data_IF_874742046921
#
_entry.id   IF_874742046921
#
_cell.length_a   1.000
_cell.length_b   1.000
_cell.length_c   1.000
_cell.angle_alpha   90.00
_cell.angle_beta   90.00
_cell.angle_gamma   90.00
#
_symmetry.space_group_name_H-M   'P 1'
#
loop_
_entity.id
_entity.type
_entity.pdbx_description
1 polymer ?
#
# COMPACT_ATOMS: atom_id res chain seq x y z
N UNK A 1 -16.93 2.71 1.84
CA UNK A 1 -16.01 2.78 1.97
C UNK A 1 -15.55 3.55 1.14
N UNK A 2 -14.42 4.54 1.67
CA UNK A 2 -13.94 5.62 0.24
C UNK A 2 -13.21 5.10 -0.95
N UNK A 3 -13.60 5.75 -1.78
CA UNK A 3 -12.92 5.13 -2.82
C UNK A 3 -11.95 6.04 -3.95
N UNK A 4 -10.76 5.80 -3.47
CA UNK A 4 -9.30 6.21 -4.14
C UNK A 4 -9.30 5.91 -5.34
N UNK A 5 -8.65 6.82 -6.50
CA UNK A 5 -8.15 7.22 -7.67
C UNK A 5 -7.34 8.21 -7.89
N UNK A 6 -5.82 7.71 -8.47
CA UNK A 6 -4.88 8.95 -8.45
C UNK A 6 -4.98 10.38 -9.19
N UNK A 7 -6.18 10.36 -9.75
CA UNK A 7 -6.17 12.14 -10.61
C UNK A 7 -7.04 12.63 -9.06
N UNK A 8 -7.69 11.77 -8.58
CA UNK A 8 -8.82 12.74 -7.08
C UNK A 8 -7.58 13.05 -6.18
N UNK A 9 -6.80 12.24 -5.78
CA UNK A 9 -5.64 12.07 -4.64
C UNK A 9 -5.07 13.72 -5.34
N UNK A 10 -4.59 13.60 -6.74
CA UNK A 10 -3.57 14.81 -7.00
C UNK A 10 -4.62 15.77 -6.83
N UNK A 11 -5.37 15.94 -7.21
CA UNK A 11 -6.25 17.20 -7.19
C UNK A 11 -6.61 17.92 -5.80
N UNK A 12 -6.98 16.81 -4.96
CA UNK A 12 -6.77 17.26 -3.47
C UNK A 12 -6.12 18.05 -2.80
N UNK A 13 -4.30 17.42 -3.08
CA UNK A 13 -3.23 17.57 -2.70
C UNK A 13 -2.71 18.73 -3.43
N UNK A 14 -3.45 19.14 -4.33
CA UNK A 14 -3.27 20.80 -5.04
C UNK A 14 -2.07 20.21 -6.23
N UNK A 15 -2.31 21.48 -7.09
CA UNK A 15 -1.04 21.25 -8.12
C UNK A 15 0.39 21.35 -7.54
N UNK A 16 1.46 21.00 -8.45
CA UNK A 16 2.99 21.21 -8.18
C UNK A 16 3.05 22.55 -8.90
N UNK A 17 4.43 23.43 -7.95
CA UNK A 17 4.76 24.52 -8.65
C UNK A 17 5.97 24.33 -9.41
N UNK A 18 5.79 22.99 -9.70
CA UNK A 18 7.72 22.82 -10.20
C UNK A 18 7.25 21.43 -11.02
N UNK A 19 8.03 21.59 -12.76
CA UNK A 19 8.03 20.69 -13.73
C UNK A 19 8.21 19.28 -12.48
N UNK A 20 7.92 18.37 -12.93
CA UNK A 20 7.30 17.12 -12.66
C UNK A 20 6.68 15.87 -13.37
N UNK A 21 7.22 14.84 -13.36
CA UNK A 21 6.32 13.63 -13.80
C UNK A 21 5.86 12.68 -12.74
N UNK A 22 4.32 12.56 -12.86
CA UNK A 22 3.66 11.71 -11.83
C UNK A 22 2.96 10.63 -13.14
N UNK A 23 4.03 9.72 -11.93
CA UNK A 23 3.06 8.09 -12.60
C UNK A 23 3.08 7.19 -11.69
N UNK A 24 1.29 6.21 -11.73
CA UNK A 24 0.99 5.45 -10.71
C UNK A 24 0.01 5.14 -11.10
N UNK A 25 -0.63 3.89 -9.35
CA UNK A 25 -1.68 3.55 -10.22
C UNK A 25 -2.34 3.99 -10.96
N UNK A 26 -3.37 3.38 -11.72
CA UNK A 26 -4.63 3.40 -12.48
C UNK A 26 -5.75 2.71 -12.25
N UNK A 27 -6.67 3.40 -12.33
CA UNK A 27 -8.41 2.71 -12.15
C UNK A 27 -8.80 3.18 -10.77
N UNK A 28 -9.01 2.67 -9.88
CA UNK A 28 -9.61 2.55 -8.76
C UNK A 28 -9.28 1.76 -7.37
N UNK A 29 -9.62 1.95 -6.27
CA UNK A 29 -9.49 1.10 -5.22
C UNK A 29 -9.83 1.33 -4.00
N UNK A 30 -10.52 0.88 -2.75
CA UNK A 30 -10.57 1.49 -1.68
C UNK A 30 -9.71 1.93 -0.52
N UNK A 31 -10.11 2.75 0.07
CA UNK A 31 -9.02 2.69 1.09
C UNK A 31 -9.52 2.09 2.53
N UNK A 32 -8.55 1.17 2.77
CA UNK A 32 -8.87 0.00 3.58
C UNK A 32 -8.07 0.78 4.98
N UNK A 33 -8.37 0.77 6.27
CA UNK A 33 -7.36 1.38 7.27
C UNK A 33 -7.98 0.97 8.53
N UNK A 34 -7.44 1.15 10.01
CA UNK A 34 -7.72 0.50 11.20
C UNK A 34 -9.19 0.36 11.24
N UNK A 35 -9.80 -0.77 12.20
CA UNK A 35 -11.25 -0.65 12.17
C UNK A 35 -12.38 -0.88 11.07
N UNK A 36 -11.64 -0.80 10.05
CA UNK A 36 -12.15 -1.15 8.93
C UNK A 36 -13.15 -2.28 8.88
N UNK A 37 -14.15 -3.06 8.54
CA UNK A 37 -14.85 -4.22 8.56
C UNK A 37 -15.68 -4.43 10.17
N UNK A 38 -15.09 -3.38 10.54
CA UNK A 38 -15.26 -3.51 12.55
C UNK A 38 -14.65 -4.06 13.29
N UNK A 39 -13.20 -4.45 12.41
CA UNK A 39 -12.39 -4.99 13.80
C UNK A 39 -11.24 -3.85 14.69
N UNK A 40 -11.21 -3.90 15.49
CA UNK A 40 -10.30 -3.24 16.19
C UNK A 40 -8.88 -3.72 16.15
N UNK A 41 -7.96 -3.65 14.23
CA UNK A 41 -6.77 -3.89 14.46
C UNK A 41 -5.83 -3.21 14.39
N UNK A 42 -5.91 -2.02 15.38
CA UNK A 42 -4.54 -1.23 15.55
C UNK A 42 -3.55 -1.56 16.50
N UNK A 43 -2.46 -1.37 16.04
CA UNK A 43 -0.83 -1.79 16.36
C UNK A 43 -0.95 -2.68 15.54
N UNK A 44 -1.85 -3.38 14.76
CA UNK A 44 -0.85 -4.90 14.37
C UNK A 44 -1.47 -5.35 12.86
N UNK A 45 -2.74 -4.43 13.05
CA UNK A 45 -3.50 -4.75 11.63
C UNK A 45 -2.58 -4.08 9.98
N UNK A 46 -2.12 -3.44 9.96
CA UNK A 46 -1.76 -2.06 8.82
C UNK A 46 -1.05 -2.74 7.55
N UNK A 47 -0.61 -4.11 8.17
CA UNK A 47 -0.52 -4.98 6.52
C UNK A 47 -1.22 -5.84 6.15
N UNK A 48 -2.66 -5.87 6.43
CA UNK A 48 -3.46 -6.28 6.30
C UNK A 48 -4.43 -5.22 5.54
N UNK A 49 -4.69 -4.27 5.95
CA UNK A 49 -5.40 -3.16 5.15
C UNK A 49 -4.62 -2.50 4.35
N UNK A 50 -3.43 -2.37 4.27
CA UNK A 50 -2.74 -2.59 2.77
C UNK A 50 -2.81 -3.44 2.09
N UNK A 51 -2.91 -5.01 2.22
CA UNK A 51 -3.23 -5.69 1.50
C UNK A 51 -4.79 -5.43 0.96
N UNK A 52 -5.70 -5.25 1.47
CA UNK A 52 -7.44 -5.11 1.29
C UNK A 52 -7.17 -4.38 0.25
N UNK A 53 -6.47 -2.94 0.53
CA UNK A 53 -6.63 -1.62 -0.57
C UNK A 53 -5.79 -2.39 -2.10
N UNK A 54 -5.00 -2.82 -1.55
CA UNK A 54 -4.21 -3.31 -3.04
C UNK A 54 -5.24 -4.60 -3.75
N UNK A 55 -5.91 -5.24 -3.11
CA UNK A 55 -7.01 -6.39 -3.39
C UNK A 55 -7.81 -5.81 -3.95
N UNK A 56 -8.30 -4.50 -3.54
CA UNK A 56 -9.53 -3.66 -3.72
C UNK A 56 -8.77 -3.30 -5.37
N UNK A 57 -7.94 -2.98 -5.68
CA UNK A 57 -7.63 -2.75 -7.15
C UNK A 57 -8.26 -3.81 -8.14
N UNK A 58 -7.86 -5.16 -7.43
CA UNK A 58 -7.93 -5.74 -8.57
C UNK A 58 -9.48 -6.24 -8.38
N UNK A 59 -10.56 -6.40 -7.09
CA UNK A 59 -11.48 -6.36 -7.47
C UNK A 59 -11.73 -5.09 -8.01
N UNK A 60 -11.87 -3.78 -8.78
CA UNK A 60 -12.10 -2.66 -9.21
C UNK A 60 -12.22 -2.24 -10.23
N UNK A 61 -10.61 -2.35 -10.46
CA UNK A 61 -9.82 -2.41 -11.83
C UNK A 61 -10.05 -3.10 -12.72
N UNK A 62 -9.22 -3.95 -11.90
CA UNK A 62 -9.77 -6.17 -13.21
C UNK A 62 -10.22 -6.49 -12.88
N UNK A 63 -12.12 -6.05 -12.21
CA UNK A 63 -12.87 -6.73 -12.10
C UNK A 63 -12.70 -7.96 -11.91
N UNK A 64 -12.16 -8.48 -10.74
CA UNK A 64 -12.03 -9.79 -10.04
C UNK A 64 -13.51 -9.73 -9.13
N UNK A 65 -13.79 -11.34 -8.79
CA UNK A 65 -15.04 -11.39 -7.87
C UNK A 65 -15.14 -11.99 -6.89
N UNK A 66 -13.88 -12.07 -6.56
CA UNK A 66 -13.92 -11.69 -4.80
C UNK A 66 -14.35 -10.87 -3.71
N UNK A 67 -14.48 -11.28 -3.02
CA UNK A 67 -14.89 -9.92 -1.83
C UNK A 67 -13.32 -9.96 -1.17
N UNK A 68 -13.60 -9.05 -0.76
CA UNK A 68 -12.21 -8.27 -0.18
C UNK A 68 -11.80 -9.62 1.24
N UNK A 69 -10.94 -10.03 1.51
CA UNK A 69 -10.77 -10.70 2.81
C UNK A 69 -10.67 -10.23 4.18
N UNK A 70 -11.87 -10.85 4.58
CA UNK A 70 -11.05 -9.98 6.18
C UNK A 70 -10.06 -10.17 6.70
N UNK A 71 -9.48 -9.67 7.82
CA UNK A 71 -7.76 -10.00 8.70
C UNK A 71 -8.14 -12.01 8.81
N UNK A 72 -9.08 -12.31 9.47
CA UNK A 72 -9.02 -14.01 9.86
C UNK A 72 -8.94 -14.79 8.68
N UNK A 73 -9.51 -14.20 7.59
CA UNK A 73 -9.55 -15.05 6.06
C UNK A 73 -8.47 -15.06 5.72
N UNK A 74 -7.20 -13.79 5.72
CA UNK A 74 -6.18 -13.84 5.05
C UNK A 74 -5.37 -15.00 6.25
N UNK A 75 -5.55 -14.54 7.76
CA UNK A 75 -4.84 -15.50 8.04
C UNK A 75 -4.63 -17.00 7.70
N UNK A 76 -6.02 -17.54 7.68
CA UNK A 76 -6.41 -18.99 6.97
C UNK A 76 -5.63 -18.76 5.87
N UNK A 77 -5.79 -18.15 4.80
CA UNK A 77 -5.14 -18.65 3.39
C UNK A 77 -3.67 -18.53 3.65
N UNK A 78 -2.45 -17.83 4.77
CA UNK A 78 -2.14 -17.65 5.44
C UNK A 78 -1.35 -19.02 5.91
N UNK A 79 -2.34 -19.50 6.15
CA UNK A 79 -2.01 -21.45 7.10
C UNK A 79 -2.24 -22.47 5.88
N UNK A 80 -3.16 -22.05 5.12
CA UNK A 80 -3.81 -23.37 3.79
C UNK A 80 -2.51 -23.50 2.81
N UNK A 81 -1.46 -22.44 2.38
CA UNK A 81 -0.64 -22.75 1.75
C UNK A 81 0.38 -22.63 2.76
N UNK A 82 0.44 -22.91 3.55
CA UNK A 82 1.72 -23.69 4.85
C UNK A 82 2.87 -22.73 5.17
N UNK A 83 2.49 -21.32 4.64
CA UNK A 83 3.31 -20.16 5.32
C UNK A 83 3.43 -19.83 7.08
N UNK A 84 1.96 -20.09 7.48
CA UNK A 84 1.92 -19.67 9.14
C UNK A 84 1.24 -21.00 9.70
N UNK A 85 1.50 -21.29 11.12
CA UNK A 85 1.27 -22.49 12.06
C UNK A 85 -0.34 -22.25 12.04
N UNK A 86 -1.02 -22.95 12.70
CA UNK A 86 -2.69 -23.07 13.15
C UNK A 86 -2.42 -21.88 13.87
N UNK A 87 -1.69 -21.95 15.15
CA UNK A 87 -1.87 -20.86 15.86
C UNK A 87 -1.90 -19.32 15.52
N UNK A 88 -1.25 -18.90 14.22
CA UNK A 88 -1.56 -17.74 13.41
C UNK A 88 -2.75 -17.36 13.09
N UNK A 89 -3.86 -18.00 12.93
CA UNK A 89 -4.91 -18.26 12.97
C UNK A 89 -5.86 -17.42 14.16
N UNK A 90 -6.50 -16.26 13.99
CA UNK A 90 -7.24 -15.73 15.04
C UNK A 90 -6.52 -14.81 16.07
N UNK A 91 -5.19 -15.00 15.77
CA UNK A 91 -3.77 -14.19 16.94
C UNK A 91 -4.09 -12.46 16.05
N UNK A 92 -2.83 -11.47 16.64
CA UNK A 92 -2.97 -10.31 16.35
C UNK A 92 -1.56 -10.20 15.54
N UNK A 93 -0.98 -10.81 15.32
CA UNK A 93 0.44 -10.97 14.19
C UNK A 93 0.27 -10.35 13.23
N UNK A 94 1.45 -9.60 13.22
CA UNK A 94 1.62 -8.33 11.92
C UNK A 94 1.76 -9.48 10.92
N UNK A 95 1.44 -8.79 9.10
CA UNK A 95 1.84 -9.35 8.65
C UNK A 95 3.01 -8.35 7.31
N UNK A 96 3.79 -8.73 7.08
CA UNK A 96 4.67 -8.21 6.11
C UNK A 96 4.61 -7.74 4.80
N UNK A 97 5.56 -7.39 3.47
CA UNK A 97 5.42 -7.58 2.21
C UNK A 97 5.09 -8.85 1.76
N UNK A 98 5.84 -9.69 2.38
CA UNK A 98 6.28 -11.22 1.78
C UNK A 98 4.50 -11.79 1.63
N UNK A 99 4.22 -11.73 2.67
CA UNK A 99 2.75 -12.67 3.43
C UNK A 99 1.60 -11.88 2.46
N UNK A 100 1.98 -9.93 2.33
CA UNK A 100 0.94 -10.10 1.10
C UNK A 100 1.45 -10.21 0.02
N UNK A 101 2.10 -10.48 -0.45
CA UNK A 101 2.50 -10.91 -1.94
C UNK A 101 1.57 -12.85 -2.27
N UNK A 102 1.97 -13.83 -1.16
CA UNK A 102 1.49 -14.38 -0.78
C UNK A 102 0.07 -14.69 -1.34
N UNK A 103 -1.15 -14.02 -0.12
CA UNK A 103 -1.80 -13.82 -0.35
C UNK A 103 -2.93 -13.59 -1.35
N UNK A 104 -2.17 -12.14 -2.47
CA UNK A 104 -2.38 -11.75 -3.59
C UNK A 104 -2.22 -12.69 -4.87
N UNK A 105 -0.78 -13.52 -4.81
CA UNK A 105 -1.17 -14.88 -5.49
C UNK A 105 -1.90 -15.83 -5.55
N UNK A 106 -1.92 -16.39 -4.45
CA UNK A 106 -3.30 -17.28 -4.10
C UNK A 106 -4.67 -16.95 -4.96
N UNK A 107 -4.94 -15.38 -4.50
CA UNK A 107 -6.02 -15.12 -4.94
C UNK A 107 -6.53 -14.39 -6.51
N UNK A 108 -5.59 -13.88 -6.75
CA UNK A 108 -5.50 -13.62 -8.16
C UNK A 108 -4.77 -14.35 -9.29
N UNK A 109 -3.97 -15.57 -9.06
CA UNK A 109 -2.88 -16.08 -9.31
C UNK A 109 -1.66 -15.09 -10.39
N UNK A 110 -1.46 -14.13 -9.99
CA UNK A 110 -0.58 -13.02 -10.55
C UNK A 110 0.60 -13.32 -9.87
N UNK A 111 1.87 -13.30 -10.02
CA UNK A 111 3.01 -12.99 -9.34
C UNK A 111 3.31 -11.85 -8.60
N UNK A 112 4.20 -11.68 -7.78
CA UNK A 112 4.37 -10.53 -7.18
C UNK A 112 6.37 -10.29 -7.25
N UNK A 113 6.94 -9.05 -7.04
CA UNK A 113 8.06 -8.92 -6.42
C UNK A 113 8.20 -8.52 -5.64
N UNK A 114 9.39 -9.11 -4.99
CA UNK A 114 9.84 -8.00 -3.78
C UNK A 114 11.12 -7.35 -3.74
N UNK A 115 11.18 -6.22 -3.68
CA UNK A 115 12.79 -5.35 -3.37
C UNK A 115 12.97 -5.01 -2.20
N UNK A 116 14.26 -5.29 -1.73
CA UNK A 116 14.76 -5.17 -0.23
C UNK A 116 15.63 -3.56 -0.42
N UNK A 117 14.83 -2.81 0.23
CA UNK A 117 15.52 -1.50 0.11
C UNK A 117 16.60 -1.15 1.79
N UNK A 118 17.66 -1.42 1.56
CA UNK A 118 18.87 -1.12 2.74
C UNK A 118 19.20 0.22 3.28
N UNK A 119 18.56 0.61 4.73
CA UNK A 119 19.32 1.65 5.36
C UNK A 119 18.42 2.66 4.80
N UNK A 120 17.14 2.59 4.27
CA UNK A 120 16.30 3.61 4.03
C UNK A 120 16.64 3.78 2.41
N UNK A 121 17.65 3.90 2.21
CA UNK A 121 18.42 4.07 0.62
C UNK A 121 17.76 4.15 -0.57
N UNK A 122 16.57 4.39 -0.55
CA UNK A 122 15.99 4.47 -2.28
C UNK A 122 17.04 5.60 -3.14
N UNK A 123 17.45 4.52 -3.69
CA UNK A 123 18.56 4.71 -5.04
C UNK A 123 17.94 5.09 -6.20
N UNK A 124 18.36 5.99 -6.93
CA UNK A 124 17.92 5.78 -8.42
C UNK A 124 17.60 4.49 -9.34
N UNK A 125 18.23 3.31 -8.81
CA UNK A 125 17.51 2.12 -9.31
C UNK A 125 16.52 1.51 -8.94
N UNK A 126 15.97 1.81 -7.70
CA UNK A 126 14.72 1.61 -6.99
C UNK A 126 13.91 2.52 -7.53
N UNK A 127 13.75 3.83 -8.07
CA UNK A 127 12.97 4.56 -8.28
C UNK A 127 12.73 4.40 -9.75
N UNK A 128 13.72 4.03 -10.52
CA UNK A 128 13.52 3.22 -12.13
C UNK A 128 12.61 2.23 -11.68
N UNK A 129 13.08 1.51 -11.09
CA UNK A 129 12.01 -0.15 -10.92
C UNK A 129 10.42 0.24 -10.52
N UNK A 130 10.44 1.09 -9.67
CA UNK A 130 9.17 1.47 -9.45
C UNK A 130 8.00 2.40 -10.58
N UNK A 131 8.99 3.05 -11.19
CA UNK A 131 8.84 4.06 -12.37
C UNK A 131 8.09 2.98 -13.44
N UNK A 132 9.13 2.02 -14.05
CA UNK A 132 8.75 1.00 -15.01
C UNK A 132 7.55 0.10 -14.21
N UNK A 133 7.64 -0.21 -12.99
CA UNK A 133 6.57 -1.29 -11.99
C UNK A 133 5.01 -0.23 -12.53
N UNK A 134 4.51 1.48 -12.15
CA UNK A 134 3.44 1.82 -12.88
C UNK A 134 2.74 1.74 -13.71
N UNK A 135 4.37 2.21 -14.70
CA UNK A 135 3.81 2.20 -16.28
C UNK A 135 3.51 1.00 -16.99
N UNK A 136 3.89 -0.45 -16.07
CA UNK A 136 3.18 -1.78 -17.12
C UNK A 136 2.56 -2.57 -16.44
N UNK A 137 2.43 -2.22 -14.64
CA UNK A 137 1.50 -2.71 -14.24
C UNK A 137 0.21 -2.07 -13.63
N UNK A 138 0.75 -0.95 -13.36
CA UNK A 138 -0.40 0.24 -12.55
C UNK A 138 -1.42 -0.21 -11.14
N UNK A 139 -0.61 -0.98 -10.97
CA UNK A 139 -0.94 -1.81 -9.58
C UNK A 139 -0.42 -0.92 -8.36
N UNK A 140 -1.54 -0.48 -7.38
CA UNK A 140 -0.53 -0.18 -5.87
C UNK A 140 0.56 -0.76 -5.30
N UNK A 141 1.36 -0.36 -4.62
CA UNK A 141 2.49 -1.28 -3.89
C UNK A 141 2.61 -1.42 -2.53
N UNK A 142 2.80 -2.30 -1.85
CA UNK A 142 3.04 -2.22 -0.32
C UNK A 142 4.40 -1.88 -0.18
N UNK A 143 4.53 -0.90 0.75
CA UNK A 143 5.94 -0.70 1.19
C UNK A 143 5.71 -1.28 3.08
N UNK A 144 6.71 -1.85 3.20
CA UNK A 144 6.82 -2.32 5.04
C UNK A 144 7.75 -1.86 5.57
N UNK A 145 8.58 -1.49 6.55
CA UNK A 145 9.51 -1.34 7.44
C UNK A 145 9.58 -0.17 8.05
N UNK A 146 10.35 0.09 8.98
CA UNK A 146 10.54 0.94 9.99
C UNK A 146 10.42 0.87 11.33
N UNK A 147 9.61 -0.16 11.79
CA UNK A 147 9.47 -1.47 12.66
C UNK A 147 8.55 -2.33 12.15
N UNK A 148 7.98 -3.02 13.10
CA UNK A 148 6.98 -4.56 12.54
C UNK A 148 5.68 -4.05 13.62
N UNK A 149 4.98 -2.58 12.36
CA UNK A 149 3.80 -2.39 12.60
C UNK A 149 3.84 -1.02 11.43
N UNK A 150 4.10 -0.84 10.56
CA UNK A 150 4.22 0.29 9.85
C UNK A 150 3.76 0.64 8.48
N UNK A 151 3.33 -0.77 7.79
CA UNK A 151 2.93 -0.74 6.88
C UNK A 151 2.07 0.38 6.04
N UNK A 152 2.63 0.79 4.32
CA UNK A 152 1.71 1.65 4.14
C UNK A 152 1.67 1.49 2.41
N UNK A 153 1.19 1.62 2.12
CA UNK A 153 0.61 1.77 0.12
C UNK A 153 1.10 2.81 -0.29
N UNK A 154 2.24 2.74 -1.50
CA UNK A 154 2.27 3.91 -2.71
C UNK A 154 1.54 3.66 -3.82
N UNK A 155 0.85 4.64 -3.91
CA UNK A 155 -0.29 5.43 -4.88
C UNK A 155 0.69 5.86 -6.30
N UNK A 156 2.19 6.49 -5.91
CA UNK A 156 2.67 7.08 -6.98
C UNK A 156 3.90 7.27 -6.99
N UNK A 157 4.60 7.74 -7.78
CA UNK A 157 5.99 8.67 -7.88
C UNK A 157 5.23 9.65 -8.54
N UNK A 158 6.39 11.15 -7.73
CA UNK A 158 6.73 12.40 -8.23
C UNK A 158 8.07 12.20 -8.81
N UNK A 159 8.20 12.14 -10.04
CA UNK A 159 9.94 12.17 -10.53
C UNK A 159 10.62 13.35 -10.98
N UNK A 160 11.21 14.20 -10.25
CA UNK A 160 11.92 15.85 -10.85
C UNK A 160 13.43 15.52 -12.12
N UNK A 161 13.79 16.58 -12.66
CA UNK A 161 14.78 16.48 -13.38
C UNK A 161 16.21 16.22 -12.37
N UNK A 162 16.10 16.96 -11.36
CA UNK A 162 17.28 17.82 -10.37
C UNK A 162 17.50 17.09 -8.84
N UNK A 163 15.87 16.61 -8.57
CA UNK A 163 15.30 16.38 -7.23
C UNK A 163 15.28 14.67 -6.91
N UNK A 164 15.55 14.38 -5.32
CA UNK A 164 15.00 13.48 -5.30
C UNK A 164 13.66 13.20 -5.31
N UNK A 165 12.85 11.88 -5.91
CA UNK A 165 11.84 11.49 -6.19
C UNK A 165 10.91 11.59 -4.51
N UNK A 166 9.34 11.54 -5.08
CA UNK A 166 8.27 11.54 -4.30
C UNK A 166 7.76 10.22 -4.24
N UNK A 167 6.99 9.71 -3.05
CA UNK A 167 6.10 8.56 -2.94
C UNK A 167 5.16 9.73 -3.00
N UNK A 168 4.16 9.00 -3.36
CA UNK A 168 2.89 9.09 -2.98
C UNK A 168 1.81 7.99 -1.69
N UNK A 169 2.18 8.46 -0.43
CA UNK A 169 2.01 7.13 0.95
C UNK A 169 0.28 7.25 0.77
N UNK A 170 -0.16 6.39 0.96
CA UNK A 170 -1.37 5.31 1.69
C UNK A 170 -1.31 5.04 2.97
N UNK A 171 -1.28 5.50 4.05
CA UNK A 171 -1.29 5.30 5.30
C UNK A 171 -2.81 4.67 6.05
N UNK A 172 -2.37 3.68 6.61
CA UNK A 172 -3.50 2.76 6.54
C UNK A 172 -4.13 2.90 8.06
N UNK A 173 -3.51 3.85 8.92
CA UNK A 173 -3.30 4.09 10.40
C UNK A 173 -4.82 4.78 11.10
N UNK A 174 -5.20 5.33 9.87
CA UNK A 174 -5.93 6.59 10.07
C UNK A 174 -7.41 5.35 11.50
N UNK A 175 -8.14 6.14 12.26
CA UNK A 175 -8.88 5.23 13.15
C UNK A 175 -9.82 6.17 13.59
N UNK A 176 -11.34 5.77 13.72
CA UNK A 176 -12.35 6.47 13.86
C UNK A 176 -13.04 7.79 12.85
N UNK A 177 -12.31 6.81 11.43
CA UNK A 177 -12.91 8.34 10.23
C UNK A 177 -14.64 8.24 10.10
N UNK A 178 -14.91 9.10 10.31
CA UNK A 178 -16.46 9.67 9.35
C UNK A 178 -16.52 8.37 8.33
N UNK A 179 -17.64 7.63 7.93
CA UNK A 179 -18.73 7.01 6.95
C UNK A 179 -18.20 8.20 5.66
N UNK A 180 -18.41 9.32 5.76
CA UNK A 180 -18.57 10.30 5.35
C UNK A 180 -17.49 10.67 4.66
N UNK A 181 -16.44 10.53 5.20
CA UNK A 181 -14.87 10.97 4.74
C UNK A 181 -14.31 11.29 3.51
N UNK A 182 -13.85 12.37 3.22
CA UNK A 182 -13.49 12.51 1.80
C UNK A 182 -11.95 12.92 1.43
N UNK A 183 -11.43 12.29 -0.06
CA UNK A 183 -9.93 12.78 -0.27
C UNK A 183 -9.53 13.71 0.33
N UNK A 184 -10.44 14.32 0.02
CA UNK A 184 -9.93 16.46 0.56
C UNK A 184 -9.16 16.06 2.24
N UNK A 185 -10.04 15.56 2.88
CA UNK A 185 -9.80 15.28 4.00
C UNK A 185 -8.52 14.20 4.57
N UNK A 186 -8.75 13.04 3.98
CA UNK A 186 -7.74 12.19 4.30
C UNK A 186 -6.27 13.23 3.97
N UNK A 187 -6.12 13.80 2.74
CA UNK A 187 -5.39 14.45 2.35
C UNK A 187 -4.92 15.55 3.38
N UNK A 188 -5.25 16.27 4.02
CA UNK A 188 -5.98 17.52 5.23
C UNK A 188 -4.83 16.92 6.27
N UNK A 189 -5.02 16.04 6.75
CA UNK A 189 -4.46 14.87 7.88
C UNK A 189 -3.25 13.90 7.79
N UNK A 190 -2.96 13.96 6.60
CA UNK A 190 -1.72 13.57 5.65
C UNK A 190 -1.84 12.20 5.83
N UNK A 191 -3.03 11.24 5.73
CA UNK A 191 -3.04 10.38 5.22
C UNK A 191 -2.64 9.23 4.11
N UNK A 192 -3.13 10.18 3.13
CA UNK A 192 -3.01 10.80 1.40
C UNK A 192 -1.78 12.09 1.76
N UNK A 193 -0.54 11.37 1.72
CA UNK A 193 0.63 12.34 1.32
C UNK A 193 1.62 12.37 0.22
N UNK A 194 2.11 13.15 -0.11
CA UNK A 194 3.78 13.36 -0.86
C UNK A 194 4.71 13.13 0.21
N UNK A 195 5.47 11.85 0.02
CA UNK A 195 6.60 11.65 1.28
C UNK A 195 8.01 11.80 0.46
N UNK A 196 8.94 12.47 0.79
CA UNK A 196 10.20 12.79 -0.32
C UNK A 196 11.07 10.74 0.53
N UNK A 197 11.53 10.39 -0.94
CA UNK A 197 12.06 9.27 -0.20
C UNK A 197 13.34 9.22 0.84
N UNK A 198 14.08 10.48 0.99
CA UNK A 198 14.95 10.85 1.69
C UNK A 198 14.41 10.85 3.42
N UNK A 199 12.98 11.38 3.40
CA UNK A 199 12.35 11.25 4.82
C UNK A 199 12.27 10.08 5.46
N UNK A 200 12.21 8.79 4.21
CA UNK A 200 12.44 7.62 5.08
C UNK A 200 13.84 7.17 5.79
N UNK A 201 13.53 6.48 7.15
CA UNK A 201 15.21 6.54 7.99
C UNK A 201 15.91 6.17 7.79
N UNK A 202 17.04 6.68 7.35
CA UNK A 202 18.37 5.93 7.26
C UNK A 202 18.56 4.75 7.69
N UNK A 203 18.14 4.40 9.25
CA UNK A 203 18.29 3.68 10.12
C UNK A 203 17.60 2.38 9.79
N UNK A 204 16.68 2.12 9.12
CA UNK A 204 15.73 1.34 9.25
C UNK A 204 16.12 0.54 7.48
N UNK A 205 15.90 -0.95 7.05
CA UNK A 205 15.83 -1.25 6.07
C UNK A 205 13.55 -1.20 5.42
N UNK A 206 13.69 -1.11 4.38
CA UNK A 206 12.11 -1.38 4.03
C UNK A 206 12.02 -2.84 3.04
N UNK A 207 11.29 -3.37 2.94
CA UNK A 207 10.57 -4.16 1.87
C UNK A 207 9.48 -3.29 1.15
N UNK A 208 9.72 -3.66 -0.17
CA UNK A 208 8.18 -3.55 -1.07
C UNK A 208 7.53 -4.95 -1.65
N UNK A 209 6.40 -5.44 -1.84
CA UNK A 209 5.36 -5.99 -2.81
C UNK A 209 4.98 -5.31 -3.60
N UNK A 210 5.51 -5.84 -5.26
CA UNK A 210 4.91 -5.06 -6.35
C UNK A 210 4.42 -6.18 -7.44
N UNK A 211 2.64 -6.08 -7.05
CA UNK A 211 2.08 -7.31 -7.78
C UNK A 211 1.92 -6.83 -9.27
N UNK A 212 2.59 -8.24 -9.99
CA UNK A 212 2.76 -8.47 -11.44
C UNK A 212 1.46 -8.98 -12.12
#
# INVERSE_FOLDING_TARGET
MLTLCLGMCIEALGKDQEECSIVGFEGSCYYYHYGAQGVDDHGWGCGYRTLQTILSWYKLTKSYLFDIPTLFEVQNILYEIGDKPQIFVGSHDWIGTYECGLVIQYLTKHDFRLIHIDKGNFTEKVVRLLVDHFQTQRSPVMLGGYDDSSSKGILALKVYPNQPAMLLICDPHSFGMDDNATITELCKEKWIRWCKVTELSEKHFYNLCLPL
#
